data_IF_733842689717
#
_entry.id   IF_733842689717
#
_cell.length_a   1.000
_cell.length_b   1.000
_cell.length_c   1.000
_cell.angle_alpha   90.00
_cell.angle_beta   90.00
_cell.angle_gamma   90.00
#
_symmetry.space_group_name_H-M   'P 1'
#
loop_
_entity.id
_entity.type
_entity.pdbx_description
1 polymer ?
#
# COMPACT_ATOMS: atom_id res chain seq x y z
N UNK A 1 -13.67 -28.98 -5.11
CA UNK A 1 -13.05 -28.64 -3.11
C UNK A 1 -13.99 -29.00 -2.60
N UNK A 2 -14.03 -30.00 -2.05
CA UNK A 2 -15.13 -29.94 -0.79
C UNK A 2 -14.98 -29.16 0.63
N UNK A 3 -15.61 -28.12 0.34
CA UNK A 3 -16.18 -27.26 1.49
C UNK A 3 -17.48 -27.95 2.59
N UNK A 4 -17.02 -28.42 3.73
CA UNK A 4 -18.22 -28.27 4.49
C UNK A 4 -18.55 -27.19 5.47
N UNK A 5 -20.32 -26.55 4.91
CA UNK A 5 -20.32 -25.92 5.86
C UNK A 5 -21.68 -26.29 7.10
N UNK A 6 -21.25 -26.69 8.12
CA UNK A 6 -21.88 -27.02 9.32
C UNK A 6 -22.23 -28.06 9.40
N UNK A 7 -21.28 -28.55 8.79
CA UNK A 7 -21.54 -30.60 8.83
C UNK A 7 -21.74 -30.87 7.42
N UNK A 8 -22.57 -30.02 6.11
CA UNK A 8 -23.28 -30.73 5.01
C UNK A 8 -21.82 -30.47 4.21
N UNK A 9 -21.73 -31.10 2.85
CA UNK A 9 -21.02 -30.47 1.71
C UNK A 9 -21.57 -29.12 0.70
N UNK A 10 -20.88 -28.27 1.24
CA UNK A 10 -21.40 -26.96 0.63
C UNK A 10 -21.26 -27.29 -1.13
N UNK A 11 -21.94 -26.51 -1.97
CA UNK A 11 -21.40 -26.68 -3.63
C UNK A 11 -20.04 -26.16 -4.02
N UNK A 12 -19.67 -27.18 -4.85
CA UNK A 12 -18.71 -26.84 -5.49
C UNK A 12 -18.17 -25.08 -5.92
N UNK A 13 -17.23 -24.43 -4.97
CA UNK A 13 -17.00 -23.04 -5.67
C UNK A 13 -15.29 -23.04 -6.26
N UNK A 14 -15.33 -22.65 -7.38
CA UNK A 14 -14.40 -22.18 -8.09
C UNK A 14 -13.83 -20.67 -7.45
N UNK A 15 -12.42 -20.28 -6.62
CA UNK A 15 -12.06 -19.31 -5.91
C UNK A 15 -11.66 -18.97 -7.40
N UNK A 16 -11.99 -17.47 -7.54
CA UNK A 16 -11.79 -16.20 -8.63
C UNK A 16 -10.16 -15.59 -8.07
N UNK A 17 -10.46 -15.14 -7.31
CA UNK A 17 -8.93 -14.61 -6.66
C UNK A 17 -8.44 -15.25 -5.41
N UNK A 18 -7.48 -14.84 -5.13
CA UNK A 18 -6.87 -14.81 -3.61
C UNK A 18 -5.91 -16.36 -3.87
N UNK A 19 -4.77 -16.72 -3.35
CA UNK A 19 -3.73 -17.72 -2.97
C UNK A 19 -4.18 -18.40 -1.91
N UNK A 20 -4.35 -20.07 -2.01
CA UNK A 20 -4.49 -20.79 -0.86
C UNK A 20 -3.84 -20.44 0.86
N UNK A 21 -4.19 -19.89 1.63
CA UNK A 21 -3.36 -19.58 2.34
C UNK A 21 -2.74 -21.30 3.18
N UNK A 22 -1.77 -21.37 3.95
CA UNK A 22 -0.98 -22.36 3.69
C UNK A 22 -0.38 -22.91 2.40
N UNK A 23 -0.21 -22.18 1.19
CA UNK A 23 0.49 -22.56 -0.23
C UNK A 23 1.99 -22.33 0.27
N UNK A 24 2.76 -23.14 0.45
CA UNK A 24 4.38 -22.09 -0.01
C UNK A 24 4.63 -21.20 -0.73
N UNK A 25 4.07 -21.32 -1.76
CA UNK A 25 4.26 -20.16 -2.83
C UNK A 25 3.87 -18.20 -2.36
N UNK A 26 2.87 -18.57 -1.98
CA UNK A 26 1.79 -17.45 -1.26
C UNK A 26 2.61 -16.37 -0.82
N UNK A 27 3.84 -16.31 0.18
CA UNK A 27 4.75 -15.34 0.46
C UNK A 27 5.24 -14.60 -0.29
N UNK A 28 5.90 -15.46 -1.78
CA UNK A 28 6.89 -15.46 -2.55
C UNK A 28 6.25 -14.43 -3.59
N UNK A 29 4.64 -14.74 -3.77
CA UNK A 29 3.77 -13.83 -4.72
C UNK A 29 3.93 -12.57 -4.20
N UNK A 30 3.37 -12.59 -2.51
CA UNK A 30 3.42 -11.24 -2.10
C UNK A 30 4.19 -10.24 -2.01
N UNK A 31 5.04 -10.72 -1.86
CA UNK A 31 6.96 -10.00 -1.91
C UNK A 31 6.93 -9.14 -3.47
N UNK A 32 6.90 -10.17 -4.36
CA UNK A 32 6.67 -10.01 -5.72
C UNK A 32 6.09 -8.59 -5.93
N UNK A 33 4.60 -9.07 -5.28
CA UNK A 33 3.60 -7.57 -6.49
C UNK A 33 4.17 -6.57 -5.22
N UNK A 34 4.84 -7.00 -3.99
CA UNK A 34 5.23 -5.72 -3.42
C UNK A 34 6.28 -4.55 -3.89
N UNK A 35 7.10 -5.80 -4.43
CA UNK A 35 8.61 -4.99 -4.91
C UNK A 35 7.95 -4.84 -6.54
N UNK A 36 7.08 -5.28 -7.35
CA UNK A 36 6.51 -3.96 -7.74
C UNK A 36 5.82 -2.66 -8.18
N UNK A 37 5.40 -2.59 -6.15
CA UNK A 37 4.59 -1.39 -6.15
C UNK A 37 5.73 -0.18 -5.70
N UNK A 38 6.54 -0.78 -5.24
CA UNK A 38 7.84 -0.43 -5.14
C UNK A 38 8.76 0.20 -6.13
N UNK A 39 8.66 -0.27 -7.28
CA UNK A 39 9.62 0.58 -8.73
C UNK A 39 7.98 1.45 -8.96
N UNK A 40 7.12 1.17 -9.43
CA UNK A 40 6.11 1.98 -9.40
C UNK A 40 6.60 3.49 -8.79
N UNK A 41 6.53 3.39 -7.49
CA UNK A 41 6.54 4.43 -6.79
C UNK A 41 8.09 5.37 -6.46
N UNK A 42 9.51 4.35 -7.09
CA UNK A 42 10.55 4.28 -7.70
C UNK A 42 10.52 5.19 -8.72
N UNK A 43 9.71 4.81 -10.19
CA UNK A 43 9.93 5.46 -11.03
C UNK A 43 9.19 6.59 -11.29
N UNK A 44 8.15 7.55 -9.98
CA UNK A 44 7.93 8.64 -9.95
C UNK A 44 8.18 9.72 -8.78
N UNK A 45 9.72 8.66 -8.02
CA UNK A 45 9.91 9.71 -7.64
C UNK A 45 11.21 9.93 -8.46
N UNK A 46 11.84 9.42 -9.59
CA UNK A 46 12.83 9.44 -10.52
C UNK A 46 12.73 10.60 -11.47
N UNK A 47 10.98 10.76 -11.56
CA UNK A 47 10.30 11.33 -12.03
C UNK A 47 10.06 13.22 -11.70
N UNK A 48 10.24 13.13 -10.48
CA UNK A 48 9.70 14.09 -9.86
C UNK A 48 8.57 14.50 -9.14
N UNK A 49 7.68 13.79 -9.76
CA UNK A 49 6.24 13.48 -9.15
C UNK A 49 6.00 13.54 -8.18
N UNK A 50 6.58 12.35 -7.58
CA UNK A 50 6.86 11.92 -6.06
C UNK A 50 7.80 12.69 -5.05
N UNK A 51 7.67 13.21 -4.36
CA UNK A 51 8.90 14.00 -3.12
C UNK A 51 9.23 13.17 -1.79
N UNK A 52 9.84 12.11 -2.26
CA UNK A 52 10.72 11.27 -0.93
C UNK A 52 11.03 12.38 0.44
N UNK A 53 11.02 11.46 1.59
CA UNK A 53 11.65 11.83 2.41
C UNK A 53 12.61 11.71 2.59
N UNK A 54 13.74 12.69 3.40
CA UNK A 54 15.16 13.29 3.39
C UNK A 54 15.11 13.54 4.71
N UNK A 55 16.01 13.21 5.85
CA UNK A 55 16.44 13.38 6.74
C UNK A 55 17.43 14.47 7.01
N UNK A 56 18.56 14.79 5.77
CA UNK A 56 19.32 15.71 5.62
C UNK A 56 19.65 16.11 3.89
N UNK A 57 20.11 17.12 3.77
CA UNK A 57 20.45 17.30 2.57
C UNK A 57 21.56 16.35 1.64
N UNK A 58 22.02 15.65 2.17
CA UNK A 58 22.36 14.51 1.65
C UNK A 58 22.37 12.98 1.80
N UNK A 59 21.21 12.91 2.47
CA UNK A 59 20.58 11.71 3.32
C UNK A 59 20.09 10.78 1.66
N UNK A 60 19.91 9.15 2.18
CA UNK A 60 18.86 8.48 1.24
C UNK A 60 17.64 9.54 1.61
N UNK A 61 16.90 9.14 0.63
CA UNK A 61 15.95 9.72 0.35
C UNK A 61 14.73 8.13 0.82
N UNK A 62 13.64 8.09 1.27
CA UNK A 62 12.91 7.10 1.83
C UNK A 62 11.50 7.59 1.05
N UNK A 63 10.95 6.93 0.60
CA UNK A 63 9.43 7.11 -0.32
C UNK A 63 8.99 5.77 0.30
N UNK A 64 9.24 4.93 0.51
CA UNK A 64 8.39 3.85 0.91
C UNK A 64 8.95 2.50 1.92
N UNK A 65 8.24 1.91 3.15
CA UNK A 65 8.50 0.71 3.67
C UNK A 65 7.77 -0.17 3.90
N UNK A 66 7.97 -1.58 3.63
CA UNK A 66 6.90 -2.50 3.29
C UNK A 66 6.80 -3.25 4.42
N UNK A 67 6.25 -3.60 4.92
CA UNK A 67 5.87 -4.99 6.32
C UNK A 67 5.78 -5.78 5.64
N UNK A 68 5.21 -7.16 6.31
CA UNK A 68 4.16 -8.08 5.93
C UNK A 68 2.73 -8.05 6.20
N UNK A 69 2.27 -6.90 7.04
CA UNK A 69 1.24 -6.52 6.95
C UNK A 69 0.65 -5.14 7.00
N UNK A 70 1.69 -4.23 7.16
CA UNK A 70 1.48 -2.72 6.79
C UNK A 70 2.11 -2.09 5.83
N UNK A 71 2.29 -1.26 4.88
CA UNK A 71 2.60 0.00 4.24
C UNK A 71 2.76 0.82 4.58
N UNK A 72 3.88 1.70 4.71
CA UNK A 72 4.28 3.30 5.31
C UNK A 72 4.75 3.73 3.76
N UNK A 73 3.95 4.61 3.48
CA UNK A 73 4.51 5.72 2.85
C UNK A 73 4.82 7.33 3.22
N UNK A 74 5.76 7.57 2.23
CA UNK A 74 6.58 9.23 2.56
C UNK A 74 6.41 9.70 1.34
N UNK A 75 5.69 11.08 1.60
CA UNK A 75 5.59 11.88 0.54
C UNK A 75 5.58 13.50 1.49
N UNK A 76 5.50 14.46 0.57
CA UNK A 76 5.11 15.82 1.24
C UNK A 76 4.14 16.13 1.14
N UNK A 77 3.65 16.48 2.44
CA UNK A 77 2.32 17.56 2.82
C UNK A 77 1.74 18.47 1.94
N UNK A 78 1.61 17.52 0.67
CA UNK A 78 0.94 18.68 -0.17
C UNK A 78 -0.09 17.49 -0.89
N UNK A 79 -1.25 18.72 -1.70
CA UNK A 79 -2.10 18.20 -2.07
C UNK A 79 -2.24 17.50 -3.79
N UNK A 80 -0.97 17.93 -3.97
CA UNK A 80 -0.74 16.93 -5.51
C UNK A 80 0.24 16.33 -5.38
N UNK A 81 1.17 15.98 -3.84
CA UNK A 81 1.57 14.67 -3.92
C UNK A 81 0.63 13.66 -3.60
N UNK A 82 -0.60 13.87 -2.59
CA UNK A 82 -1.45 13.14 -2.45
C UNK A 82 -2.33 12.11 -3.38
N UNK A 83 -2.48 13.20 -4.47
CA UNK A 83 -3.08 13.10 -5.82
C UNK A 83 -1.97 12.06 -6.82
N UNK A 84 -0.68 12.22 -6.12
CA UNK A 84 0.34 11.30 -7.32
C UNK A 84 0.44 10.05 -6.41
N UNK A 85 0.39 9.96 -5.07
CA UNK A 85 0.26 8.33 -4.53
C UNK A 85 -1.28 7.90 -4.85
N UNK A 86 -2.48 8.61 -5.00
CA UNK A 86 -3.60 7.81 -4.92
C UNK A 86 -3.56 7.11 -6.10
N UNK A 87 -2.96 8.10 -7.50
CA UNK A 87 -2.65 7.63 -8.97
C UNK A 87 -1.78 6.10 -8.91
N UNK A 88 -1.10 6.10 -8.05
CA UNK A 88 0.14 5.20 -8.05
C UNK A 88 -0.95 3.80 -7.43
N UNK A 89 -1.24 3.82 -6.58
CA UNK A 89 -2.14 2.96 -5.65
C UNK A 89 -3.47 2.38 -6.49
N UNK A 90 -3.95 3.51 -7.41
CA UNK A 90 -4.87 3.16 -7.87
C UNK A 90 -4.71 2.06 -9.07
N UNK A 91 -3.75 2.52 -9.69
CA UNK A 91 -3.19 2.10 -11.02
C UNK A 91 -2.32 0.33 -10.84
N UNK A 92 -1.87 0.40 -9.50
CA UNK A 92 -1.49 -1.07 -8.75
C UNK A 92 -2.41 -1.37 -8.40
N UNK A 93 -4.10 -1.46 -7.90
CA UNK A 93 -4.98 -2.16 -7.48
C UNK A 93 -5.29 -2.58 -8.94
N UNK A 94 -5.88 -1.55 -9.89
CA UNK A 94 -6.06 -2.34 -11.41
C UNK A 94 -5.52 -3.27 -11.88
N UNK A 95 -3.93 -3.43 -11.83
CA UNK A 95 -2.78 -3.88 -12.32
C UNK A 95 -3.11 -5.31 -11.33
N UNK A 96 -3.23 -5.40 -10.05
CA UNK A 96 -2.99 -6.54 -9.45
C UNK A 96 -4.65 -7.46 -9.00
N UNK A 97 -5.29 -6.94 -9.99
CA UNK A 97 -6.77 -7.49 -10.01
C UNK A 97 -7.67 -6.98 -9.01
N UNK A 98 -7.79 -6.03 -8.48
CA UNK A 98 -8.32 -5.34 -7.10
C UNK A 98 -7.73 -5.41 -5.73
N UNK A 99 -6.45 -5.63 -5.67
CA UNK A 99 -6.14 -6.08 -4.34
C UNK A 99 -6.21 -3.87 -4.09
N UNK A 100 -7.20 -4.37 -2.69
CA UNK A 100 -7.56 -2.66 -1.86
C UNK A 100 -6.53 -3.15 -0.69
N UNK A 101 -5.87 -1.71 -0.83
CA UNK A 101 -4.83 -1.65 0.06
C UNK A 101 -5.50 -0.92 0.75
N UNK A 102 -6.07 -1.00 2.27
CA UNK A 102 -7.23 -0.38 2.97
C UNK A 102 -6.86 0.49 4.26
N UNK A 103 -5.25 0.31 4.61
CA UNK A 103 -4.76 1.26 5.65
C UNK A 103 -3.39 1.55 5.08
N UNK A 104 -2.70 2.62 4.96
CA UNK A 104 -1.85 3.06 4.07
C UNK A 104 -1.31 4.30 5.04
N UNK A 105 -0.24 4.55 5.63
CA UNK A 105 0.22 5.66 7.12
C UNK A 105 0.85 6.95 5.60
N UNK A 106 0.36 7.89 5.33
CA UNK A 106 0.87 9.01 5.11
C UNK A 106 1.40 9.73 5.64
N UNK A 107 3.09 9.67 6.18
CA UNK A 107 3.41 10.25 6.51
C UNK A 107 3.71 12.12 6.28
N UNK A 108 3.10 13.16 6.50
CA UNK A 108 3.51 14.51 5.88
C UNK A 108 4.85 14.89 6.32
N UNK A 109 5.64 15.43 5.63
CA UNK A 109 6.68 16.45 5.87
C UNK A 109 6.75 17.52 5.72
N UNK A 110 7.00 18.26 6.74
CA UNK A 110 6.68 19.57 6.12
C UNK A 110 7.77 20.28 5.73
N UNK A 111 7.76 21.28 4.73
CA UNK A 111 9.06 21.37 4.56
C UNK A 111 9.63 23.14 5.56
N UNK A 112 10.20 22.74 6.76
CA UNK A 112 10.87 24.12 7.31
C UNK A 112 11.03 23.66 8.26
N UNK A 113 12.45 23.75 9.25
CA UNK A 113 12.70 23.56 10.80
C UNK A 113 11.83 22.76 11.87
N UNK A 114 10.99 22.24 11.54
CA UNK A 114 10.17 21.54 12.64
C UNK A 114 10.47 20.11 12.09
N UNK A 115 10.92 18.87 12.29
CA UNK A 115 11.40 17.75 11.87
C UNK A 115 9.80 17.01 13.09
N UNK A 116 8.73 17.52 12.96
CA UNK A 116 7.34 17.01 13.78
C UNK A 116 6.42 15.80 12.92
N UNK A 117 6.65 14.68 13.02
CA UNK A 117 6.63 13.25 12.40
C UNK A 117 4.38 13.21 13.25
N UNK A 118 4.04 14.49 11.86
CA UNK A 118 2.61 13.39 12.10
C UNK A 118 1.81 12.30 11.36
N UNK A 119 1.65 11.40 12.20
CA UNK A 119 1.33 10.08 11.40
C UNK A 119 -0.19 11.11 10.86
N UNK A 120 -0.55 10.83 10.07
CA UNK A 120 -2.02 11.22 9.13
C UNK A 120 -2.61 10.03 8.95
N UNK A 121 -3.66 9.28 10.13
CA UNK A 121 -4.12 8.15 9.61
C UNK A 121 -5.06 8.37 8.73
N UNK A 122 -4.82 8.12 7.40
CA UNK A 122 -5.94 8.15 6.50
C UNK A 122 -7.29 7.30 6.97
N UNK A 123 -7.89 8.06 7.87
CA UNK A 123 -9.29 7.80 8.11
C UNK A 123 -10.23 8.79 7.50
N UNK A 124 -10.93 8.18 6.33
CA UNK A 124 -12.17 8.10 5.71
C UNK A 124 -13.11 7.82 7.12
N UNK A 125 -12.90 8.68 7.57
CA UNK A 125 -13.82 8.35 9.03
C UNK A 125 -15.37 8.90 8.30
N UNK A 126 -15.89 7.97 7.36
CA UNK A 126 -17.10 8.32 6.63
C UNK A 126 -17.91 6.76 6.85
N UNK A 127 -17.56 5.62 7.65
CA UNK A 127 -17.91 4.76 7.39
C UNK A 127 -18.10 3.97 8.80
N UNK A 128 -18.48 4.15 10.08
CA UNK A 128 -18.03 3.81 11.22
C UNK A 128 -19.00 4.25 12.20
N UNK A 129 -20.73 4.01 11.96
CA UNK A 129 -21.56 3.47 13.12
C UNK A 129 -22.94 3.37 11.86
N UNK A 130 -22.79 2.10 12.85
CA UNK A 130 -24.11 1.32 12.88
C UNK A 130 -24.09 0.93 14.55
#
# INVERSE_FOLDING_TARGET
MNLLWNGLRANDFVPSRGVRQGDPLSPYLFVLAVERLGHLIQSEVDLGSWLPFRLHKKGTAISHLFFADDFILFAEADMEQAGTVKAILDDFCEASGGLQIQDFILTECAPKGDQRFSLVPTRDASKARK
#
